data_IF_678741449264
#
_entry.id   IF_678741449264
#
_cell.length_a   1.000
_cell.length_b   1.000
_cell.length_c   1.000
_cell.angle_alpha   90.00
_cell.angle_beta   90.00
_cell.angle_gamma   90.00
#
_symmetry.space_group_name_H-M   'P 1'
#
loop_
_entity.id
_entity.type
_entity.pdbx_description
1 polymer ?
#
# COMPACT_ATOMS: atom_id res chain seq x y z
N UNK A 1 -11.28 -23.16 -47.84
CA UNK A 1 -11.33 -22.56 -46.52
C UNK A 1 -10.74 -22.93 -45.79
N UNK A 2 -9.09 -22.54 -46.34
CA UNK A 2 -7.90 -22.15 -45.59
C UNK A 2 -8.09 -21.13 -44.64
N UNK A 3 -8.64 -21.20 -43.35
CA UNK A 3 -8.59 -20.20 -42.14
C UNK A 3 -7.56 -20.44 -41.44
N UNK A 4 -7.03 -18.96 -41.65
CA UNK A 4 -5.93 -18.64 -40.73
C UNK A 4 -4.25 -19.33 -40.82
N UNK A 5 -3.42 -18.62 -41.20
CA UNK A 5 -1.99 -18.93 -41.36
C UNK A 5 -1.41 -19.28 -39.66
N UNK A 6 -0.77 -20.34 -39.72
CA UNK A 6 -0.01 -20.23 -38.46
C UNK A 6 0.74 -19.06 -37.49
N UNK A 7 1.17 -17.92 -38.00
CA UNK A 7 1.61 -17.21 -37.52
C UNK A 7 0.43 -16.09 -36.81
N UNK A 8 -0.48 -15.86 -37.47
CA UNK A 8 -1.93 -15.55 -36.63
C UNK A 8 -2.23 -15.90 -35.29
N UNK A 9 -2.57 -17.16 -35.21
CA UNK A 9 -2.31 -18.09 -34.45
C UNK A 9 -1.50 -17.67 -33.12
N UNK A 10 -0.24 -17.78 -33.66
CA UNK A 10 0.74 -17.88 -32.51
C UNK A 10 1.15 -16.21 -31.98
N UNK A 11 0.40 -15.58 -32.90
CA UNK A 11 0.52 -13.97 -32.11
C UNK A 11 -1.16 -14.09 -31.58
N UNK A 12 -1.89 -14.61 -31.84
CA UNK A 12 -3.09 -14.78 -31.01
C UNK A 12 -2.62 -15.59 -29.60
N UNK A 13 -2.18 -16.64 -29.14
CA UNK A 13 -1.92 -17.35 -28.24
C UNK A 13 -0.79 -16.50 -27.41
N UNK A 14 0.04 -15.64 -28.11
CA UNK A 14 1.00 -14.62 -27.28
C UNK A 14 -0.10 -13.66 -26.43
N UNK A 15 -0.53 -13.02 -27.07
CA UNK A 15 -1.66 -11.91 -26.76
C UNK A 15 -2.35 -12.52 -25.72
N UNK A 16 -3.14 -13.83 -25.94
CA UNK A 16 -3.99 -14.31 -24.90
C UNK A 16 -3.38 -14.65 -23.50
N UNK A 17 -2.04 -15.37 -23.59
CA UNK A 17 -0.66 -15.62 -22.65
C UNK A 17 -0.37 -14.11 -21.87
N UNK A 18 -0.12 -13.07 -22.68
CA UNK A 18 0.57 -11.91 -21.96
C UNK A 18 -1.28 -11.53 -21.15
N UNK A 19 -2.07 -11.43 -21.62
CA UNK A 19 -3.66 -10.91 -21.06
C UNK A 19 -3.87 -11.41 -19.36
N UNK A 20 -3.68 -13.11 -19.89
CA UNK A 20 -3.63 -13.69 -18.52
C UNK A 20 -2.46 -13.65 -17.18
N UNK A 21 -1.84 -12.63 -17.12
CA UNK A 21 -0.60 -12.74 -16.57
C UNK A 21 -1.21 -10.85 -15.92
N UNK A 22 -1.92 -10.37 -16.53
CA UNK A 22 -2.31 -8.83 -16.43
C UNK A 22 -3.20 -9.16 -15.08
N UNK A 23 -2.52 -9.11 -13.62
CA UNK A 23 -3.27 -8.96 -12.52
C UNK A 23 -3.10 -7.45 -12.18
N UNK A 24 -4.49 -7.33 -11.49
CA UNK A 24 -4.61 -5.55 -11.03
C UNK A 24 -4.26 -5.60 -9.94
N UNK A 25 -3.19 -4.25 -9.47
CA UNK A 25 -2.64 -3.87 -8.44
C UNK A 25 -3.57 -3.32 -7.74
N UNK A 26 -3.85 -4.27 -6.84
CA UNK A 26 -5.03 -3.00 -5.71
C UNK A 26 -3.84 -2.35 -4.84
N UNK A 27 -3.84 -1.62 -4.47
CA UNK A 27 -3.51 -1.07 -3.36
C UNK A 27 -4.19 -1.28 -2.11
N UNK A 28 -3.57 -2.10 -1.18
CA UNK A 28 -3.72 -2.51 0.05
C UNK A 28 -3.62 -1.72 1.02
N UNK A 29 -4.63 -1.58 2.22
CA UNK A 29 -4.36 -0.49 3.58
C UNK A 29 -4.72 0.75 3.56
N UNK A 30 -6.07 0.57 3.56
CA UNK A 30 -6.65 1.62 4.76
C UNK A 30 -6.95 1.32 6.06
N UNK A 31 -6.14 1.27 6.82
CA UNK A 31 -5.77 0.39 8.22
C UNK A 31 -6.91 1.16 8.61
N UNK A 32 -8.13 0.78 9.33
CA UNK A 32 -9.24 1.17 9.66
C UNK A 32 -9.14 1.43 11.22
N UNK A 33 -7.66 1.38 11.94
CA UNK A 33 -7.53 1.70 13.56
C UNK A 33 -7.02 2.91 13.58
N UNK A 34 -6.37 3.86 11.99
CA UNK A 34 -5.67 5.13 12.56
C UNK A 34 -6.54 6.23 12.72
N UNK A 35 -6.85 6.44 14.18
CA UNK A 35 -8.10 7.33 14.39
C UNK A 35 -7.10 8.70 14.92
N UNK A 36 -8.05 9.88 14.86
CA UNK A 36 -8.15 11.09 15.27
C UNK A 36 -6.65 11.72 15.40
N UNK A 37 -6.28 12.19 13.81
CA UNK A 37 -5.15 12.35 13.20
C UNK A 37 -5.11 14.21 13.69
N UNK A 38 -3.97 14.46 14.29
CA UNK A 38 -3.72 16.28 14.50
C UNK A 38 -2.51 16.12 14.16
N UNK A 39 -2.20 17.41 14.00
CA UNK A 39 -1.03 18.39 13.38
C UNK A 39 -0.72 19.06 14.83
N UNK A 40 0.67 18.61 14.56
CA UNK A 40 1.62 19.31 15.85
C UNK A 40 1.85 20.83 15.54
N UNK A 41 1.37 21.99 16.43
CA UNK A 41 1.06 23.18 16.14
C UNK A 41 2.35 23.90 15.97
N UNK A 42 3.82 23.17 15.52
CA UNK A 42 4.12 23.30 14.72
C UNK A 42 4.79 23.29 13.49
N UNK A 43 3.52 22.19 13.18
CA UNK A 43 3.12 21.96 11.90
C UNK A 43 4.82 20.90 10.85
N UNK A 44 5.45 20.25 11.44
CA UNK A 44 6.79 19.25 11.60
C UNK A 44 6.40 17.89 11.83
N UNK A 45 5.47 17.40 12.42
CA UNK A 45 4.75 15.96 12.52
C UNK A 45 3.18 16.04 12.97
N UNK A 46 2.50 15.01 12.59
CA UNK A 46 1.25 14.28 13.11
C UNK A 46 0.74 13.57 13.92
N UNK A 47 0.26 13.44 14.86
CA UNK A 47 -0.21 12.72 15.73
C UNK A 47 -1.12 11.65 15.70
N UNK A 48 -1.42 10.69 15.64
CA UNK A 48 -2.53 9.57 15.77
C UNK A 48 -2.37 8.61 16.36
N UNK A 49 -3.80 7.80 16.93
CA UNK A 49 -3.95 6.87 17.83
C UNK A 49 -3.90 5.45 16.56
N UNK A 50 -3.47 4.54 17.27
CA UNK A 50 -3.49 3.28 16.24
C UNK A 50 -2.92 2.25 17.24
N UNK A 51 -4.01 1.08 17.38
CA UNK A 51 -3.94 -0.20 18.26
C UNK A 51 -3.98 0.04 19.73
N UNK A 52 -4.49 1.44 20.01
CA UNK A 52 -4.29 1.87 21.80
C UNK A 52 -3.25 2.35 22.22
N UNK A 53 -2.44 2.95 21.06
CA UNK A 53 -1.17 3.38 21.68
C UNK A 53 -1.22 4.82 20.60
N UNK A 54 -0.45 5.53 21.25
CA UNK A 54 -0.15 7.21 20.02
C UNK A 54 1.05 7.02 19.48
N UNK A 55 1.07 7.59 18.62
CA UNK A 55 1.87 7.90 17.18
C UNK A 55 2.70 9.03 16.74
N UNK A 56 3.75 9.17 16.30
CA UNK A 56 3.59 10.41 15.47
C UNK A 56 4.45 10.22 14.11
N UNK A 57 4.31 10.92 12.82
CA UNK A 57 5.13 10.84 12.08
C UNK A 57 5.19 12.37 10.88
N UNK A 58 6.50 12.68 10.39
CA UNK A 58 7.02 14.03 9.82
C UNK A 58 5.76 14.49 8.84
N UNK A 59 5.70 15.32 9.16
CA UNK A 59 4.67 15.92 7.77
C UNK A 59 5.12 15.78 6.15
N UNK A 60 5.83 15.34 6.14
CA UNK A 60 6.40 15.16 4.88
C UNK A 60 6.30 13.88 4.49
N UNK A 61 5.56 13.17 5.40
CA UNK A 61 5.58 11.53 5.34
C UNK A 61 6.73 10.96 5.98
N UNK A 62 7.17 9.35 5.99
CA UNK A 62 8.07 8.77 6.68
C UNK A 62 7.86 7.60 7.76
N UNK A 63 8.71 7.36 8.56
CA UNK A 63 8.52 5.80 9.88
C UNK A 63 7.64 6.76 10.76
N UNK A 64 6.43 6.12 11.33
CA UNK A 64 5.67 6.40 12.68
C UNK A 64 6.98 6.23 13.50
N UNK A 65 6.74 7.00 14.89
CA UNK A 65 7.33 6.70 15.94
C UNK A 65 6.47 6.45 16.48
N UNK A 66 6.36 5.41 17.94
CA UNK A 66 5.51 5.56 19.45
C UNK A 66 6.09 7.01 20.16
N UNK A 67 4.85 7.41 20.38
CA UNK A 67 4.97 8.84 21.35
C UNK A 67 5.15 8.37 22.34
N UNK A 68 6.51 9.07 22.95
CA UNK A 68 6.83 8.89 24.48
C UNK A 68 8.12 7.89 24.32
N UNK A 69 8.88 7.08 23.49
CA UNK A 69 9.85 6.55 23.51
C UNK A 69 10.41 6.53 21.87
N UNK A 70 9.71 7.03 21.44
CA UNK A 70 10.92 6.84 20.18
C UNK A 70 10.92 6.15 19.05
N UNK A 71 10.51 5.07 19.29
CA UNK A 71 10.95 3.76 19.04
C UNK A 71 9.72 3.50 17.68
N UNK A 72 10.24 3.08 16.59
CA UNK A 72 9.41 1.94 15.66
C UNK A 72 8.91 0.75 16.53
N UNK A 73 8.10 0.55 16.70
CA UNK A 73 7.53 -0.85 17.67
C UNK A 73 7.61 -2.03 16.90
N UNK A 74 7.34 -2.97 17.09
CA UNK A 74 7.73 -4.03 16.65
C UNK A 74 6.42 -4.94 16.05
N UNK A 75 6.58 -5.22 15.08
CA UNK A 75 5.12 -5.74 14.29
C UNK A 75 4.55 -6.96 15.89
N UNK A 76 3.07 -6.22 15.90
CA UNK A 76 2.44 -7.06 17.26
C UNK A 76 1.69 -7.91 16.30
N UNK A 77 2.45 -9.40 16.84
CA UNK A 77 0.65 -10.31 15.95
C UNK A 77 -0.18 -10.01 16.50
N UNK A 78 -1.41 -9.77 15.26
CA UNK A 78 -2.81 -9.71 15.41
C UNK A 78 -3.28 -11.43 16.30
#
# INVERSE_FOLDING_TARGET
>A
MSLFSPMHTRLFSALLLVALFVTPATAQDTDPFMRHPAVHPDGDEIAFSYQGDLWTVPIDGGEALLFGNGQVPAPRRA
#
